data_IF_675295188778
#
_entry.id   IF_675295188778
#
_cell.length_a   1.000
_cell.length_b   1.000
_cell.length_c   1.000
_cell.angle_alpha   90.00
_cell.angle_beta   90.00
_cell.angle_gamma   90.00
#
_symmetry.space_group_name_H-M   'P 1'
#
loop_
_entity.id
_entity.type
_entity.pdbx_description
1 polymer ?
2 polymer ?
3 non-polymer ?
4 water ?
#
# COMPACT_ATOMS: atom_id res chain seq x y z
N UNK A 5 0.72 1.83 -28.95
CA UNK A 5 0.98 0.55 -28.25
C UNK A 5 0.14 0.41 -26.98
N UNK A 6 -0.45 1.53 -26.53
CA UNK A 6 -1.28 1.54 -25.33
C UNK A 6 -2.64 2.15 -25.55
N UNK A 7 -3.70 1.33 -25.46
CA UNK A 7 -5.10 1.69 -25.64
C UNK A 7 -5.73 2.53 -24.54
N UNK A 8 -5.02 2.70 -23.43
CA UNK A 8 -5.55 3.50 -22.33
C UNK A 8 -4.86 4.83 -22.12
N UNK A 9 -3.86 5.12 -22.94
CA UNK A 9 -3.16 6.38 -22.84
C UNK A 9 -3.77 7.28 -23.88
N UNK A 10 -4.18 8.48 -23.49
CA UNK A 10 -4.79 9.41 -24.44
C UNK A 10 -4.00 10.70 -24.57
N UNK A 11 -2.72 10.59 -24.24
CA UNK A 11 -1.79 11.71 -24.33
C UNK A 11 -2.23 12.96 -23.62
N UNK A 12 -2.35 14.07 -24.35
CA UNK A 12 -2.73 15.34 -23.75
C UNK A 12 -4.12 15.86 -24.13
N UNK A 13 -5.18 15.29 -23.55
CA UNK A 13 -6.52 15.71 -23.85
C UNK A 13 -7.05 16.42 -22.64
N UNK A 14 -7.74 17.51 -22.86
CA UNK A 14 -8.29 18.25 -21.72
C UNK A 14 -9.01 17.39 -20.68
N UNK A 15 -8.89 17.78 -19.41
CA UNK A 15 -9.57 17.08 -18.32
C UNK A 15 -11.06 17.06 -18.58
N UNK A 16 -11.55 18.16 -19.12
CA UNK A 16 -12.96 18.27 -19.44
C UNK A 16 -13.29 17.26 -20.53
N UNK A 17 -12.49 17.23 -21.59
CA UNK A 17 -12.73 16.30 -22.69
C UNK A 17 -12.78 14.87 -22.19
N UNK A 18 -11.86 14.51 -21.30
CA UNK A 18 -11.83 13.16 -20.76
C UNK A 18 -13.16 12.82 -20.15
N UNK A 19 -13.60 13.68 -19.24
CA UNK A 19 -14.87 13.48 -18.56
C UNK A 19 -15.96 13.21 -19.59
N UNK A 20 -16.05 14.11 -20.56
CA UNK A 20 -17.02 14.03 -21.63
C UNK A 20 -17.03 12.61 -22.23
N UNK A 21 -15.88 12.20 -22.73
CA UNK A 21 -15.71 10.88 -23.31
C UNK A 21 -16.12 9.81 -22.29
N UNK A 22 -15.37 9.70 -21.19
CA UNK A 22 -15.66 8.70 -20.16
C UNK A 22 -17.08 8.63 -19.68
N UNK A 23 -17.73 9.77 -19.48
CA UNK A 23 -19.10 9.76 -19.00
C UNK A 23 -20.02 8.98 -19.96
N UNK A 24 -19.66 8.91 -21.23
CA UNK A 24 -20.44 8.15 -22.20
C UNK A 24 -20.34 6.63 -21.98
N UNK A 25 -19.16 6.16 -21.62
CA UNK A 25 -18.95 4.73 -21.38
C UNK A 25 -19.98 4.15 -20.41
N UNK A 26 -20.21 2.85 -20.51
CA UNK A 26 -21.21 2.16 -19.72
C UNK A 26 -20.79 1.31 -18.52
N UNK A 27 -19.49 1.22 -18.24
CA UNK A 27 -19.03 0.38 -17.14
C UNK A 27 -18.20 1.05 -16.05
N UNK A 28 -18.62 0.91 -14.79
CA UNK A 28 -17.84 1.49 -13.70
C UNK A 28 -16.44 0.90 -13.81
N UNK A 29 -15.45 1.76 -14.04
CA UNK A 29 -14.07 1.33 -14.15
C UNK A 29 -13.40 1.85 -15.40
N UNK A 30 -14.20 2.25 -16.38
CA UNK A 30 -13.66 2.77 -17.63
C UNK A 30 -12.72 3.85 -17.22
N UNK A 31 -11.60 3.96 -17.91
CA UNK A 31 -10.60 4.98 -17.56
C UNK A 31 -9.60 5.25 -18.66
N UNK A 32 -8.82 6.29 -18.44
CA UNK A 32 -7.78 6.68 -19.38
C UNK A 32 -6.71 7.48 -18.63
N UNK A 33 -5.51 7.53 -19.20
CA UNK A 33 -4.42 8.28 -18.60
C UNK A 33 -4.14 9.43 -19.54
N UNK A 34 -3.82 10.59 -18.98
CA UNK A 34 -3.52 11.79 -19.75
C UNK A 34 -2.44 12.65 -19.10
N UNK A 35 -1.95 13.63 -19.86
CA UNK A 35 -0.93 14.54 -19.37
C UNK A 35 -1.67 15.64 -18.66
N UNK A 36 -1.46 15.73 -17.36
CA UNK A 36 -2.12 16.73 -16.56
C UNK A 36 -2.03 18.10 -17.19
N UNK A 37 -3.17 18.79 -17.23
CA UNK A 37 -3.21 20.13 -17.79
C UNK A 37 -2.68 21.02 -16.69
N UNK A 38 -3.28 20.88 -15.51
CA UNK A 38 -2.89 21.66 -14.34
C UNK A 38 -1.47 21.37 -13.86
N UNK A 39 -0.79 20.40 -14.45
CA UNK A 39 0.56 20.10 -14.01
C UNK A 39 1.44 19.69 -15.17
N UNK A 40 1.78 20.65 -16.04
CA UNK A 40 2.62 20.31 -17.19
C UNK A 40 3.74 19.30 -16.88
N UNK A 41 3.55 18.05 -17.29
CA UNK A 41 4.57 17.04 -17.04
C UNK A 41 4.12 15.80 -16.29
N UNK A 42 3.11 15.94 -15.44
CA UNK A 42 2.60 14.82 -14.65
C UNK A 42 1.42 14.16 -15.36
N UNK A 43 1.10 12.94 -14.94
CA UNK A 43 -0.01 12.21 -15.52
C UNK A 43 -1.17 12.14 -14.55
N UNK A 44 -2.36 12.10 -15.12
CA UNK A 44 -3.57 12.01 -14.35
C UNK A 44 -4.44 10.90 -14.86
N UNK A 45 -5.15 10.29 -13.92
CA UNK A 45 -6.04 9.20 -14.24
C UNK A 45 -7.51 9.60 -14.14
N UNK A 46 -8.27 9.30 -15.18
CA UNK A 46 -9.67 9.62 -15.16
C UNK A 46 -10.42 8.31 -15.22
N UNK A 47 -11.32 8.11 -14.26
CA UNK A 47 -12.09 6.89 -14.18
C UNK A 47 -13.56 7.17 -14.02
N UNK A 48 -14.38 6.58 -14.88
CA UNK A 48 -15.83 6.75 -14.81
C UNK A 48 -16.38 5.88 -13.66
N UNK A 49 -17.26 6.42 -12.83
CA UNK A 49 -17.78 5.65 -11.70
C UNK A 49 -19.04 6.29 -11.15
N UNK A 50 -20.14 5.55 -11.20
CA UNK A 50 -21.39 6.17 -10.77
C UNK A 50 -21.76 7.26 -11.77
N UNK A 51 -22.69 8.12 -11.41
CA UNK A 51 -23.09 9.15 -12.35
C UNK A 51 -21.96 10.08 -12.78
N UNK A 52 -20.87 10.13 -12.01
CA UNK A 52 -19.76 11.02 -12.35
C UNK A 52 -18.47 10.34 -12.77
N UNK A 53 -17.42 11.14 -12.88
CA UNK A 53 -16.09 10.68 -13.27
C UNK A 53 -15.09 11.13 -12.20
N UNK A 54 -14.20 10.27 -11.77
CA UNK A 54 -13.26 10.72 -10.78
C UNK A 54 -11.88 10.91 -11.40
N UNK A 55 -11.05 11.76 -10.79
CA UNK A 55 -9.71 12.04 -11.30
C UNK A 55 -8.64 11.74 -10.26
N UNK A 56 -7.55 11.15 -10.70
CA UNK A 56 -6.49 10.83 -9.79
C UNK A 56 -5.18 11.40 -10.29
N UNK A 57 -4.31 11.75 -9.36
CA UNK A 57 -3.00 12.29 -9.68
C UNK A 57 -2.09 11.11 -9.59
N UNK A 58 -1.36 10.82 -10.66
CA UNK A 58 -0.41 9.71 -10.67
C UNK A 58 0.85 10.30 -10.05
N UNK A 59 1.04 10.00 -8.77
CA UNK A 59 2.17 10.49 -8.01
C UNK A 59 3.46 9.74 -8.27
N UNK A 60 4.57 10.38 -7.93
CA UNK A 60 5.89 9.78 -8.06
C UNK A 60 6.65 10.05 -6.78
N UNK A 61 7.38 9.05 -6.30
CA UNK A 61 8.12 9.19 -5.06
C UNK A 61 9.61 9.47 -5.25
N UNK A 62 10.29 9.75 -4.15
CA UNK A 62 11.71 10.05 -4.21
C UNK A 62 12.53 9.08 -5.04
N UNK A 63 12.00 7.88 -5.27
CA UNK A 63 12.70 6.88 -6.07
C UNK A 63 12.15 6.88 -7.48
N UNK A 64 11.20 7.77 -7.74
CA UNK A 64 10.62 7.86 -9.07
C UNK A 64 9.70 6.71 -9.44
N UNK A 65 9.00 6.17 -8.45
CA UNK A 65 8.06 5.08 -8.67
C UNK A 65 6.71 5.74 -8.91
N UNK A 66 5.75 4.98 -9.44
CA UNK A 66 4.40 5.49 -9.67
C UNK A 66 3.50 4.89 -8.62
N UNK A 67 2.49 5.64 -8.21
CA UNK A 67 1.54 5.13 -7.24
C UNK A 67 0.38 6.10 -7.04
N UNK A 68 -0.75 5.61 -6.56
CA UNK A 68 -1.89 6.50 -6.38
C UNK A 68 -2.09 6.83 -4.91
N UNK A 69 -2.04 5.79 -4.09
CA UNK A 69 -2.19 5.94 -2.65
C UNK A 69 -1.61 4.75 -1.89
N UNK A 70 -1.10 4.98 -0.69
CA UNK A 70 -0.53 3.89 0.07
C UNK A 70 -1.06 3.81 1.47
N UNK A 71 -0.73 2.71 2.13
CA UNK A 71 -1.20 2.47 3.48
C UNK A 71 -0.08 2.52 4.50
N UNK A 72 -0.10 3.55 5.33
CA UNK A 72 0.89 3.78 6.38
C UNK A 72 0.12 4.19 7.63
N UNK A 73 0.76 4.15 8.80
CA UNK A 73 0.06 4.48 10.05
C UNK A 73 0.68 5.54 10.95
N UNK A 74 -0.17 6.24 11.69
CA UNK A 74 0.30 7.27 12.59
C UNK A 74 0.79 6.68 13.89
N UNK A 75 0.49 5.41 14.12
CA UNK A 75 0.92 4.80 15.37
C UNK A 75 1.24 3.33 15.20
N UNK A 76 2.21 2.83 15.95
CA UNK A 76 2.51 1.42 15.83
C UNK A 76 1.25 0.62 16.09
N UNK A 77 0.45 1.08 17.05
CA UNK A 77 -0.77 0.38 17.39
C UNK A 77 -1.48 0.12 16.08
N UNK A 78 -1.87 1.19 15.40
CA UNK A 78 -2.57 1.07 14.14
C UNK A 78 -1.93 0.04 13.22
N UNK A 79 -0.62 0.12 13.06
CA UNK A 79 0.10 -0.80 12.20
C UNK A 79 -0.13 -2.25 12.57
N UNK A 80 -0.11 -2.54 13.86
CA UNK A 80 -0.27 -3.91 14.29
C UNK A 80 -1.66 -4.45 14.02
N UNK A 81 -2.68 -3.85 14.62
CA UNK A 81 -4.04 -4.31 14.39
C UNK A 81 -4.29 -4.50 12.89
N UNK A 82 -3.90 -3.51 12.09
CA UNK A 82 -4.08 -3.62 10.65
C UNK A 82 -3.48 -4.92 10.13
N UNK A 83 -2.33 -5.27 10.66
CA UNK A 83 -1.65 -6.46 10.20
C UNK A 83 -2.11 -7.76 10.79
N UNK A 84 -3.30 -7.72 11.39
CA UNK A 84 -3.91 -8.91 11.96
C UNK A 84 -4.64 -9.53 10.77
N UNK A 85 -5.22 -8.65 9.95
CA UNK A 85 -5.95 -9.07 8.77
C UNK A 85 -5.11 -9.00 7.50
N UNK A 86 -4.07 -8.18 7.49
CA UNK A 86 -3.24 -8.06 6.30
C UNK A 86 -1.83 -8.60 6.50
N UNK A 87 -1.40 -9.49 5.62
CA UNK A 87 -0.07 -10.05 5.77
C UNK A 87 0.97 -8.98 6.04
N UNK A 88 2.06 -9.38 6.66
CA UNK A 88 3.13 -8.45 6.95
C UNK A 88 4.23 -8.76 5.95
N UNK A 89 4.07 -9.87 5.25
CA UNK A 89 5.04 -10.28 4.24
C UNK A 89 4.46 -10.07 2.85
N UNK A 90 5.13 -9.25 2.07
CA UNK A 90 4.70 -8.96 0.71
C UNK A 90 4.87 -10.19 -0.16
N UNK A 91 5.41 -11.25 0.42
CA UNK A 91 5.61 -12.49 -0.32
C UNK A 91 5.06 -13.72 0.37
N UNK A 92 4.58 -13.56 1.59
CA UNK A 92 3.99 -14.66 2.32
C UNK A 92 2.78 -14.17 3.08
N UNK A 93 1.81 -15.05 3.28
CA UNK A 93 0.60 -14.70 4.01
C UNK A 93 0.87 -14.97 5.49
N UNK A 94 1.13 -13.90 6.23
CA UNK A 94 1.40 -14.01 7.64
C UNK A 94 0.61 -12.94 8.35
N UNK A 95 -0.25 -13.36 9.27
CA UNK A 95 -1.08 -12.41 10.01
C UNK A 95 -0.74 -12.42 11.49
N UNK A 96 -0.65 -11.24 12.07
CA UNK A 96 -0.31 -11.11 13.47
C UNK A 96 -1.29 -11.73 14.45
N UNK A 97 -0.75 -12.48 15.40
CA UNK A 97 -1.54 -13.12 16.45
C UNK A 97 -0.87 -12.81 17.77
N UNK A 98 -1.65 -12.44 18.78
CA UNK A 98 -1.05 -12.14 20.08
C UNK A 98 -0.34 -13.35 20.69
N UNK A 99 0.51 -13.10 21.68
CA UNK A 99 1.28 -14.15 22.33
C UNK A 99 0.48 -14.78 23.48
N UNK A 100 0.95 -15.93 23.97
CA UNK A 100 0.27 -16.64 25.05
C UNK A 100 1.14 -16.87 26.29
N UNK B 5 0.16 -2.53 30.10
CA UNK B 5 0.62 -1.52 29.11
C UNK B 5 0.35 -1.94 27.66
N UNK B 6 1.08 -2.95 27.20
CA UNK B 6 0.95 -3.48 25.84
C UNK B 6 1.50 -4.91 25.80
N UNK B 7 0.59 -5.89 25.66
CA UNK B 7 1.09 -7.27 25.62
C UNK B 7 2.01 -7.70 24.48
N UNK B 8 2.30 -6.80 23.55
CA UNK B 8 3.17 -7.17 22.44
C UNK B 8 4.45 -6.34 22.32
N UNK B 9 4.56 -5.30 23.15
CA UNK B 9 5.73 -4.45 23.11
C UNK B 9 6.74 -4.68 24.23
N UNK B 10 7.60 -5.67 24.06
CA UNK B 10 8.60 -5.98 25.07
C UNK B 10 9.83 -5.08 25.01
N UNK B 11 9.62 -3.84 24.57
CA UNK B 11 10.70 -2.88 24.48
C UNK B 11 12.01 -3.49 24.02
N UNK B 12 13.11 -3.06 24.63
CA UNK B 12 14.46 -3.52 24.29
C UNK B 12 14.84 -4.92 24.77
N UNK B 13 14.95 -5.86 23.85
CA UNK B 13 15.34 -7.21 24.19
C UNK B 13 16.12 -7.71 22.99
N UNK B 14 16.99 -8.70 23.20
CA UNK B 14 17.80 -9.26 22.11
C UNK B 14 17.04 -10.05 21.06
N UNK B 15 17.45 -9.86 19.81
CA UNK B 15 16.86 -10.56 18.67
C UNK B 15 16.86 -12.05 19.00
N UNK B 16 17.97 -12.53 19.56
CA UNK B 16 18.09 -13.92 19.94
C UNK B 16 16.98 -14.27 20.92
N UNK B 17 16.93 -13.55 22.04
CA UNK B 17 15.92 -13.81 23.05
C UNK B 17 14.56 -13.99 22.41
N UNK B 18 14.18 -13.03 21.57
CA UNK B 18 12.90 -13.11 20.88
C UNK B 18 12.85 -14.43 20.11
N UNK B 19 13.75 -14.59 19.14
CA UNK B 19 13.80 -15.81 18.36
C UNK B 19 13.59 -17.02 19.27
N UNK B 20 14.19 -16.98 20.45
CA UNK B 20 14.05 -18.06 21.41
C UNK B 20 12.60 -18.15 21.84
N UNK B 21 12.10 -17.10 22.49
CA UNK B 21 10.73 -17.06 22.97
C UNK B 21 9.65 -17.45 21.96
N UNK B 22 9.65 -16.79 20.81
CA UNK B 22 8.65 -17.05 19.79
C UNK B 22 8.64 -18.49 19.30
N UNK B 23 9.81 -19.05 19.06
CA UNK B 23 9.91 -20.43 18.58
C UNK B 23 9.14 -21.39 19.48
N UNK B 24 8.70 -20.90 20.63
CA UNK B 24 7.95 -21.73 21.57
C UNK B 24 6.44 -21.62 21.32
N UNK B 25 5.92 -20.39 21.31
CA UNK B 25 4.50 -20.16 21.07
C UNK B 25 4.00 -21.12 20.00
N UNK B 26 2.80 -21.65 20.21
CA UNK B 26 2.21 -22.63 19.30
C UNK B 26 1.28 -22.13 18.19
N UNK B 27 1.54 -20.94 17.65
CA UNK B 27 0.70 -20.39 16.59
C UNK B 27 1.45 -19.52 15.61
N UNK B 28 1.06 -19.59 14.34
CA UNK B 28 1.68 -18.75 13.34
C UNK B 28 1.12 -17.37 13.58
N UNK B 29 1.96 -16.36 13.48
CA UNK B 29 1.48 -15.01 13.70
C UNK B 29 1.87 -14.51 15.07
N UNK B 30 2.50 -15.37 15.86
CA UNK B 30 2.92 -14.96 17.19
C UNK B 30 4.01 -13.92 16.99
N UNK B 31 3.78 -12.72 17.51
CA UNK B 31 4.73 -11.64 17.32
C UNK B 31 5.01 -10.80 18.56
N UNK B 32 5.84 -9.79 18.38
CA UNK B 32 6.22 -8.87 19.43
C UNK B 32 7.02 -7.76 18.76
N UNK B 33 7.01 -6.57 19.35
CA UNK B 33 7.77 -5.47 18.79
C UNK B 33 8.84 -5.11 19.79
N UNK B 34 10.09 -5.36 19.43
CA UNK B 34 11.21 -5.06 20.30
C UNK B 34 12.00 -3.90 19.76
N UNK B 35 12.95 -3.44 20.56
CA UNK B 35 13.81 -2.34 20.18
C UNK B 35 15.03 -2.96 19.56
N UNK B 36 15.29 -2.52 18.34
CA UNK B 36 16.42 -2.98 17.57
C UNK B 36 17.77 -2.94 18.30
N UNK B 37 18.61 -3.95 18.09
CA UNK B 37 19.94 -3.94 18.72
C UNK B 37 20.84 -3.14 17.78
N UNK B 38 20.84 -3.57 16.51
CA UNK B 38 21.62 -2.93 15.44
C UNK B 38 21.34 -1.43 15.28
N UNK B 39 20.34 -1.08 14.48
CA UNK B 39 20.02 0.33 14.25
C UNK B 39 19.10 0.82 15.36
N UNK B 40 19.66 1.52 16.35
CA UNK B 40 18.85 2.03 17.47
C UNK B 40 17.63 2.85 17.04
N UNK B 41 16.78 3.17 18.01
CA UNK B 41 15.59 3.96 17.73
C UNK B 41 14.51 3.20 16.98
N UNK B 42 14.88 2.57 15.88
CA UNK B 42 13.95 1.81 15.05
C UNK B 42 13.50 0.51 15.70
N UNK B 43 12.21 0.21 15.59
CA UNK B 43 11.68 -1.01 16.17
C UNK B 43 11.64 -2.13 15.14
N UNK B 44 11.70 -3.36 15.62
CA UNK B 44 11.67 -4.50 14.71
C UNK B 44 10.50 -5.39 15.07
N UNK B 45 9.97 -6.10 14.09
CA UNK B 45 8.85 -6.97 14.34
C UNK B 45 9.23 -8.43 14.21
N UNK B 46 9.17 -9.15 15.33
CA UNK B 46 9.51 -10.56 15.31
C UNK B 46 8.21 -11.36 15.33
N UNK B 47 8.12 -12.35 14.45
CA UNK B 47 6.92 -13.16 14.34
C UNK B 47 7.25 -14.59 14.01
N UNK B 48 6.52 -15.53 14.62
CA UNK B 48 6.73 -16.94 14.34
C UNK B 48 5.86 -17.38 13.17
N UNK B 49 6.42 -18.19 12.29
CA UNK B 49 5.67 -18.65 11.15
C UNK B 49 6.29 -19.95 10.73
N UNK B 50 5.66 -21.05 11.11
CA UNK B 50 6.20 -22.35 10.78
C UNK B 50 7.40 -22.68 11.66
N UNK B 51 8.42 -23.27 11.05
CA UNK B 51 9.61 -23.65 11.79
C UNK B 51 10.64 -22.54 11.92
N UNK B 52 10.22 -21.30 11.63
CA UNK B 52 11.12 -20.15 11.73
C UNK B 52 10.46 -19.01 12.49
N UNK B 53 11.20 -17.92 12.64
CA UNK B 53 10.70 -16.73 13.31
C UNK B 53 11.29 -15.56 12.55
N UNK B 54 10.47 -14.90 11.74
CA UNK B 54 10.94 -13.79 10.93
C UNK B 54 10.87 -12.41 11.58
N UNK B 55 11.63 -11.48 11.01
CA UNK B 55 11.69 -10.13 11.51
C UNK B 55 11.39 -9.14 10.41
N UNK B 56 10.87 -8.00 10.82
CA UNK B 56 10.52 -6.97 9.88
C UNK B 56 10.90 -5.65 10.49
N UNK B 57 11.62 -4.85 9.70
CA UNK B 57 12.07 -3.54 10.15
C UNK B 57 10.83 -2.68 10.13
N UNK B 58 10.58 -1.93 11.20
CA UNK B 58 9.42 -1.05 11.26
C UNK B 58 9.87 0.29 10.70
N UNK B 59 9.63 0.46 9.41
CA UNK B 59 10.04 1.63 8.65
C UNK B 59 9.26 2.86 8.98
N UNK B 60 9.87 4.03 8.76
CA UNK B 60 9.20 5.30 9.00
C UNK B 60 9.59 6.20 7.83
N UNK B 61 8.65 7.00 7.34
CA UNK B 61 8.95 7.83 6.19
C UNK B 61 9.19 9.26 6.61
N UNK B 62 9.28 10.15 5.62
CA UNK B 62 9.51 11.55 5.90
C UNK B 62 8.52 12.05 6.93
N UNK B 63 7.25 11.85 6.63
CA UNK B 63 6.14 12.28 7.48
C UNK B 63 6.07 11.61 8.83
N UNK B 64 6.90 10.62 9.07
CA UNK B 64 6.86 10.00 10.37
C UNK B 64 5.91 8.84 10.52
N UNK B 65 5.07 8.61 9.51
CA UNK B 65 4.13 7.50 9.56
C UNK B 65 4.87 6.17 9.60
N UNK B 66 4.25 5.16 10.19
CA UNK B 66 4.85 3.83 10.29
C UNK B 66 4.34 2.92 9.21
N UNK B 67 5.10 1.90 8.87
CA UNK B 67 4.67 0.96 7.85
C UNK B 67 5.71 -0.12 7.63
N UNK B 68 5.24 -1.30 7.22
CA UNK B 68 6.10 -2.46 6.99
C UNK B 68 6.52 -2.60 5.54
N UNK B 69 5.66 -2.11 4.67
CA UNK B 69 5.88 -2.14 3.23
C UNK B 69 4.68 -1.56 2.56
N UNK B 70 4.88 -1.03 1.36
CA UNK B 70 3.79 -0.43 0.63
C UNK B 70 3.95 -0.85 -0.82
N UNK B 71 2.95 -0.56 -1.64
CA UNK B 71 2.98 -0.92 -3.05
C UNK B 71 3.21 0.26 -3.99
N UNK B 72 4.35 0.25 -4.67
CA UNK B 72 4.69 1.30 -5.62
C UNK B 72 4.88 0.62 -6.96
N UNK B 73 5.01 1.40 -8.04
CA UNK B 73 5.16 0.83 -9.39
C UNK B 73 6.30 1.39 -10.23
N UNK B 74 6.87 0.54 -11.08
CA UNK B 74 7.96 0.98 -11.94
C UNK B 74 7.46 1.63 -13.21
N UNK B 75 6.25 1.31 -13.62
CA UNK B 75 5.71 1.89 -14.85
C UNK B 75 4.24 2.21 -14.72
N UNK B 76 3.78 3.16 -15.53
CA UNK B 76 2.38 3.48 -15.48
C UNK B 76 1.64 2.17 -15.71
N UNK B 77 2.07 1.44 -16.73
CA UNK B 77 1.44 0.18 -17.04
C UNK B 77 1.35 -0.72 -15.82
N UNK B 78 2.47 -0.99 -15.15
CA UNK B 78 2.41 -1.85 -13.97
C UNK B 78 1.39 -1.31 -12.98
N UNK B 79 1.29 0.01 -12.87
CA UNK B 79 0.35 0.62 -11.96
C UNK B 79 -1.06 0.32 -12.40
N UNK B 80 -1.33 0.57 -13.67
CA UNK B 80 -2.65 0.32 -14.22
C UNK B 80 -3.08 -1.12 -13.96
N UNK B 81 -2.35 -2.08 -14.52
CA UNK B 81 -2.70 -3.48 -14.32
C UNK B 81 -3.07 -3.75 -12.87
N UNK B 82 -2.13 -3.52 -11.96
CA UNK B 82 -2.39 -3.71 -10.55
C UNK B 82 -3.77 -3.20 -10.19
N UNK B 83 -4.09 -1.99 -10.64
CA UNK B 83 -5.39 -1.39 -10.33
C UNK B 83 -6.58 -1.82 -11.16
N UNK B 84 -6.55 -3.05 -11.66
CA UNK B 84 -7.68 -3.60 -12.39
C UNK B 84 -8.29 -4.58 -11.41
N UNK B 85 -7.53 -4.94 -10.39
CA UNK B 85 -8.00 -5.87 -9.38
C UNK B 85 -7.84 -5.32 -7.95
N UNK B 86 -7.45 -4.05 -7.82
CA UNK B 86 -7.25 -3.41 -6.52
C UNK B 86 -7.71 -2.00 -6.74
N UNK B 87 -8.60 -1.52 -5.88
CA UNK B 87 -9.15 -0.18 -6.03
C UNK B 87 -8.14 0.97 -6.16
N UNK B 88 -8.56 1.96 -6.93
CA UNK B 88 -7.74 3.12 -7.15
C UNK B 88 -8.12 4.08 -6.07
N UNK B 89 -9.35 3.97 -5.60
CA UNK B 89 -9.80 4.86 -4.55
C UNK B 89 -9.53 4.18 -3.23
N UNK B 90 -9.33 4.99 -2.19
CA UNK B 90 -9.04 4.47 -0.85
C UNK B 90 -10.33 4.34 -0.09
N UNK B 91 -11.38 4.94 -0.63
CA UNK B 91 -12.68 4.86 0.01
C UNK B 91 -13.81 4.37 -0.89
N UNK B 92 -13.48 3.65 -1.94
CA UNK B 92 -14.52 3.12 -2.80
C UNK B 92 -13.91 1.99 -3.59
N UNK B 93 -14.67 0.94 -3.84
CA UNK B 93 -14.12 -0.14 -4.62
C UNK B 93 -14.25 0.31 -6.06
N UNK B 94 -13.14 0.77 -6.61
CA UNK B 94 -13.07 1.21 -8.01
C UNK B 94 -11.93 0.45 -8.69
N UNK B 95 -12.30 -0.37 -9.66
CA UNK B 95 -11.31 -1.16 -10.36
C UNK B 95 -11.23 -0.76 -11.82
N UNK B 96 -10.02 -0.53 -12.30
CA UNK B 96 -9.85 -0.17 -13.69
C UNK B 96 -10.38 -1.24 -14.66
N UNK B 97 -10.99 -0.78 -15.75
CA UNK B 97 -11.56 -1.64 -16.78
C UNK B 97 -11.43 -0.89 -18.09
N UNK B 98 -10.98 -1.58 -19.13
CA UNK B 98 -10.78 -0.98 -20.44
C UNK B 98 -11.92 -0.19 -21.08
N UNK B 99 -11.58 0.85 -21.82
CA UNK B 99 -12.60 1.65 -22.46
C UNK B 99 -13.08 0.96 -23.72
N UNK B 100 -14.27 1.35 -24.16
CA UNK B 100 -14.84 0.81 -25.39
C UNK C 1 -9.25 17.09 -7.98
N UNK C 2 -8.47 16.32 -7.24
CA UNK C 2 -8.28 14.88 -7.51
C UNK C 2 -8.64 14.13 -6.23
N UNK C 3 -9.13 12.91 -6.40
CA UNK C 3 -9.51 12.11 -5.23
C UNK C 3 -8.28 11.92 -4.33
N UNK C 4 -7.23 11.34 -4.92
CA UNK C 4 -5.99 11.06 -4.18
C UNK C 4 -5.10 12.30 -4.11
N UNK C 5 -5.72 13.46 -4.24
X LIG D 1 17.08 -6.28 14.49
X LIG D 1 18.29 -5.79 15.22
X LIG D 1 15.84 -5.74 15.19
X LIG D 1 17.12 -5.80 13.07
X LIG D 1 17.06 -7.78 14.51
#
# INVERSE_FOLDING_TARGET
IEMKPHPWFFGKIPRAKAEEMLSKQRHDGAFLIRESESAPGDFSLSVKFGNDVQHFKVLRDGAGKYFLWVVKFNSLNELVDYHRSTSVSRNQQIFLRDIEQVPQQPTYVQHHHHHH
IEMKPHPWFFGKIPRAKAEEMLSKQRHDGAFLIRESESAPGDFSLSVKFGNDVQHFKVLRDGAGKYFLWVVKFNSLNELVDYHRSTSVSRNQQIFLRDIEQVPQQPTYVQHHHHHH
XYVNX
CAC AS O1 O2 C1 C2
#
